data_IF_844168424441
#
_entry.id   IF_844168424441
#
_cell.length_a   1.000
_cell.length_b   1.000
_cell.length_c   1.000
_cell.angle_alpha   90.00
_cell.angle_beta   90.00
_cell.angle_gamma   90.00
#
_symmetry.space_group_name_H-M   'P 1'
#
loop_
_entity.id
_entity.type
_entity.pdbx_description
1 polymer ?
#
# COMPACT_ATOMS: atom_id res chain seq x y z
N UNK A 1 5.99 6.28 23.59
CA UNK A 1 5.22 5.63 22.90
C UNK A 1 5.96 4.05 23.40
N UNK A 2 5.14 2.94 23.64
CA UNK A 2 4.92 1.67 23.96
C UNK A 2 5.67 0.81 23.05
N UNK A 3 6.20 -0.40 23.28
CA UNK A 3 6.84 -1.20 22.60
C UNK A 3 5.61 -1.45 21.06
N UNK A 4 4.95 -2.31 21.86
CA UNK A 4 3.28 -2.57 21.13
C UNK A 4 3.08 -1.47 20.24
N UNK A 5 2.95 -0.10 20.53
CA UNK A 5 2.33 0.95 19.55
C UNK A 5 3.52 1.01 18.28
N UNK A 6 4.68 1.30 18.91
CA UNK A 6 5.77 1.53 17.85
C UNK A 6 5.41 -0.33 16.72
N UNK A 7 5.09 -1.22 17.37
CA UNK A 7 5.82 -2.27 16.30
C UNK A 7 4.06 -2.86 15.16
N UNK A 8 3.33 -1.92 16.22
CA UNK A 8 2.00 -2.20 14.60
C UNK A 8 2.04 -0.86 14.09
N UNK A 9 2.65 0.31 14.15
CA UNK A 9 2.54 1.58 13.43
C UNK A 9 4.07 1.10 12.02
N UNK A 10 5.16 0.13 12.79
CA UNK A 10 6.55 -0.10 11.84
C UNK A 10 5.81 -0.98 10.80
N UNK A 11 4.92 -2.15 11.20
CA UNK A 11 4.35 -3.21 10.22
C UNK A 11 3.29 -2.74 9.72
N UNK A 12 2.94 -1.52 9.66
CA UNK A 12 1.32 -0.69 9.10
C UNK A 12 2.23 -0.29 8.01
N UNK A 13 3.20 0.98 8.66
CA UNK A 13 4.24 1.23 7.24
C UNK A 13 4.75 0.18 6.44
N UNK A 14 5.78 -0.72 6.75
CA UNK A 14 6.29 -1.80 5.34
C UNK A 14 4.83 -2.58 5.05
N UNK A 15 4.12 -2.99 5.53
CA UNK A 15 2.58 -3.47 5.01
C UNK A 15 2.43 -2.58 3.92
N UNK A 16 1.76 -1.23 4.18
CA UNK A 16 1.62 -0.14 3.18
C UNK A 16 2.72 -0.32 2.30
N UNK A 17 4.37 -0.44 1.90
CA UNK A 17 5.19 0.01 1.46
C UNK A 17 5.21 -1.18 0.35
N UNK A 18 4.92 -2.41 0.69
CA UNK A 18 4.90 -3.28 0.02
C UNK A 18 3.72 -3.89 -0.99
N UNK A 19 2.49 -2.88 -0.20
CA UNK A 19 1.09 -3.25 -0.97
C UNK A 19 0.91 -2.27 -2.06
N UNK A 20 1.98 -0.74 -1.62
CA UNK A 20 1.89 -0.20 -2.74
C UNK A 20 3.39 -0.26 -4.10
N UNK A 21 4.32 -0.84 -3.57
CA UNK A 21 5.18 -1.89 -4.74
C UNK A 21 4.50 -2.81 -5.64
N UNK A 22 3.60 -3.95 -4.84
CA UNK A 22 2.49 -4.66 -5.51
C UNK A 22 1.45 -4.27 -6.47
N UNK A 23 0.85 -2.84 -5.98
CA UNK A 23 0.24 -1.89 -6.96
C UNK A 23 0.88 -1.35 -8.04
N UNK A 24 2.27 -1.43 -7.86
CA UNK A 24 2.97 -0.09 -9.19
C UNK A 24 3.28 -1.96 -10.02
N UNK A 25 3.72 -2.48 -9.49
CA UNK A 25 3.84 -4.12 -10.24
C UNK A 25 2.72 -4.45 -11.51
N UNK A 26 1.62 -4.32 -10.76
CA UNK A 26 0.09 -4.06 -11.19
C UNK A 26 0.25 -3.24 -12.51
N UNK A 27 0.59 -2.56 -12.94
CA UNK A 27 0.78 -1.07 -13.41
C UNK A 27 1.65 -1.25 -14.21
N UNK A 28 2.46 -2.07 -13.97
CA UNK A 28 4.06 -2.64 -14.98
C UNK A 28 3.79 -3.32 -16.08
N UNK A 29 2.91 -4.50 -15.53
CA UNK A 29 2.30 -5.21 -16.39
C UNK A 29 0.97 -5.06 -16.93
N UNK A 30 0.37 -4.10 -16.82
CA UNK A 30 -0.99 -3.27 -17.42
C UNK A 30 -0.68 -2.71 -18.71
N UNK A 31 -0.14 -1.36 -18.05
CA UNK A 31 0.99 -0.30 -18.71
C UNK A 31 -0.50 0.80 -17.98
N UNK A 32 -0.22 2.16 -18.94
CA UNK A 32 -1.04 2.92 -19.11
C UNK A 32 -1.99 2.83 -19.08
N UNK A 33 -3.17 2.76 -17.59
CA UNK A 33 -4.33 2.37 -17.62
C UNK A 33 -5.44 3.81 -18.03
N UNK A 34 -5.83 4.06 -19.41
CA UNK A 34 -6.70 4.93 -19.68
C UNK A 34 -8.17 4.72 -19.88
N UNK A 35 -8.71 5.40 -18.88
CA UNK A 35 -10.57 5.41 -18.24
C UNK A 35 -11.16 6.20 -20.04
N UNK A 36 -12.25 5.64 -20.68
CA UNK A 36 -13.09 6.17 -21.49
C UNK A 36 -14.43 5.56 -21.29
N UNK A 37 -15.41 6.44 -22.12
CA UNK A 37 -17.16 5.61 -21.60
C UNK A 37 -16.99 4.49 -22.38
N UNK A 38 -15.84 3.95 -23.39
CA UNK A 38 -16.03 2.88 -23.86
C UNK A 38 -15.65 2.01 -23.64
N UNK A 39 -14.53 1.68 -22.98
CA UNK A 39 -13.48 0.65 -22.27
C UNK A 39 -13.46 0.50 -21.01
N UNK A 40 -13.78 1.32 -19.92
CA UNK A 40 -14.11 1.45 -18.59
C UNK A 40 -14.45 0.35 -17.44
N UNK A 41 -15.66 -0.74 -18.13
CA UNK A 41 -16.03 -1.69 -17.81
C UNK A 41 -14.96 -3.14 -18.22
N UNK A 42 -13.81 -3.00 -19.31
CA UNK A 42 -13.25 -3.77 -19.63
C UNK A 42 -12.23 -3.45 -18.71
N UNK A 43 -12.11 -1.95 -18.76
CA UNK A 43 -10.56 -1.75 -17.65
C UNK A 43 -10.45 -2.33 -16.56
N UNK A 44 -11.57 -1.91 -15.91
CA UNK A 44 -11.70 -2.29 -14.23
C UNK A 44 -12.10 -4.20 -14.52
N UNK A 45 -12.54 -4.75 -15.01
CA UNK A 45 -12.17 -6.12 -15.19
C UNK A 45 -10.94 -6.81 -15.28
N UNK A 46 -10.07 -6.06 -15.91
CA UNK A 46 -8.95 -6.51 -16.35
C UNK A 46 -7.68 -6.08 -14.95
N UNK A 47 -8.00 -5.03 -14.40
CA UNK A 47 -7.55 -4.71 -12.99
C UNK A 47 -8.13 -5.68 -11.89
N UNK A 48 -9.41 -6.40 -12.08
CA UNK A 48 -9.54 -7.07 -10.75
C UNK A 48 -8.95 -8.54 -10.98
N UNK A 49 -8.91 -9.11 -12.01
CA UNK A 49 -8.03 -9.69 -12.39
C UNK A 49 -6.48 -10.37 -12.13
N UNK A 50 -6.04 -8.95 -12.11
CA UNK A 50 -4.67 -8.78 -12.31
C UNK A 50 -4.12 -9.14 -10.82
N UNK A 51 -2.90 -10.28 -10.58
CA UNK A 51 -2.70 -10.90 -9.39
C UNK A 51 -2.03 -9.90 -8.72
N UNK A 52 -0.87 -9.16 -8.78
CA UNK A 52 -0.58 -7.90 -8.17
C UNK A 52 -1.74 -6.90 -7.62
N UNK A 53 -2.99 -7.07 -8.39
CA UNK A 53 -3.58 -5.99 -7.85
C UNK A 53 -4.05 -6.37 -6.95
N UNK A 54 -4.77 -7.60 -6.75
CA UNK A 54 -5.22 -8.80 -5.80
C UNK A 54 -4.58 -8.61 -4.71
N UNK A 55 -3.37 -8.92 -4.94
CA UNK A 55 -1.95 -9.14 -3.34
C UNK A 55 -1.72 -7.68 -3.07
N UNK A 56 -1.72 -6.59 -3.80
CA UNK A 56 -1.48 -5.43 -3.37
C UNK A 56 -2.78 -4.83 -2.47
N UNK A 57 -4.39 -4.77 -3.23
CA UNK A 57 -4.83 -4.50 -2.10
C UNK A 57 -5.57 -5.46 -1.43
N UNK A 58 -5.13 -6.80 -0.54
CA UNK A 58 -5.11 -7.74 -0.13
C UNK A 58 -3.99 -7.44 1.12
N UNK A 59 -3.01 -6.26 1.07
CA UNK A 59 -1.89 -6.44 1.61
C UNK A 59 -2.40 -4.92 2.23
N UNK A 60 -2.96 -4.16 1.37
CA UNK A 60 -3.33 -2.58 1.90
C UNK A 60 -4.36 -2.98 2.63
N UNK A 61 -5.19 -3.72 2.57
CA UNK A 61 -6.28 -4.15 3.98
C UNK A 61 -6.01 -4.67 5.16
N UNK A 62 -5.02 -5.60 4.94
CA UNK A 62 -4.05 -5.84 6.19
C UNK A 62 -3.48 -5.09 7.00
N UNK A 63 -2.66 -4.06 6.19
CA UNK A 63 -1.93 -2.97 6.67
C UNK A 63 -2.78 -1.27 6.96
N UNK A 64 -3.80 -1.58 6.69
CA UNK A 64 -5.12 -0.66 7.53
C UNK A 64 -5.81 -0.80 8.78
N UNK A 65 -5.95 -2.42 8.64
CA UNK A 65 -6.32 -2.97 10.10
C UNK A 65 -5.03 -2.50 11.36
N UNK A 66 -4.05 -2.86 10.61
CA UNK A 66 -2.64 -3.18 11.83
C UNK A 66 -2.42 -1.54 12.07
N UNK A 67 -2.55 -0.65 11.19
CA UNK A 67 -2.51 0.63 11.14
C UNK A 67 -3.76 1.39 12.17
N UNK A 68 -4.74 0.83 12.54
CA UNK A 68 -6.05 1.56 13.18
C UNK A 68 -5.51 0.49 14.78
N UNK A 69 -4.63 -0.29 14.71
CA UNK A 69 -3.93 -1.02 15.85
C UNK A 69 -3.32 0.28 16.87
N UNK A 70 -2.47 0.64 15.53
CA UNK A 70 -1.02 1.43 15.81
C UNK A 70 -1.67 2.95 16.61
N UNK A 71 -3.01 3.34 15.76
CA UNK A 71 -3.39 4.51 15.88
C UNK A 71 -3.90 4.40 17.36
N UNK A 72 -4.65 3.80 17.54
CA UNK A 72 -5.39 3.55 18.98
C UNK A 72 -4.37 3.38 20.19
N UNK A 73 -3.11 3.52 20.26
CA UNK A 73 -2.17 3.45 20.98
C UNK A 73 -1.32 4.78 21.55
N UNK A 74 -1.14 5.50 20.09
CA UNK A 74 0.01 6.91 19.23
C UNK A 74 -0.87 8.17 19.35
N UNK A 75 -0.42 9.12 19.52
CA UNK A 75 -0.99 10.29 19.20
C UNK A 75 -0.49 10.11 17.57
N UNK A 76 -1.40 10.59 16.53
CA UNK A 76 -1.33 11.08 15.30
C UNK A 76 -0.48 11.92 14.81
N UNK A 77 -0.04 12.68 15.98
CA UNK A 77 1.35 13.54 15.48
C UNK A 77 2.69 12.89 15.80
N UNK A 78 2.45 11.86 16.33
CA UNK A 78 3.79 10.92 16.43
C UNK A 78 3.75 9.83 15.36
N UNK A 79 2.73 9.56 14.95
CA UNK A 79 2.29 8.30 13.88
C UNK A 79 2.23 8.83 12.35
N UNK A 80 1.74 9.78 12.60
CA UNK A 80 1.74 10.08 10.78
C UNK A 80 3.30 10.14 10.46
N UNK A 81 4.28 11.17 11.07
CA UNK A 81 5.83 10.98 10.80
C UNK A 81 6.30 9.64 10.50
N UNK A 82 5.94 9.28 10.89
CA UNK A 82 6.17 7.31 10.73
C UNK A 82 6.09 6.91 9.16
N UNK A 83 5.16 7.10 8.72
CA UNK A 83 4.68 6.98 7.23
C UNK A 83 5.93 7.31 6.37
N UNK A 84 6.27 8.25 6.93
CA UNK A 84 7.89 8.71 5.97
C UNK A 84 9.37 7.55 5.48
N UNK A 85 9.41 6.84 6.59
CA UNK A 85 10.13 5.68 6.67
C UNK A 85 9.23 4.93 5.28
N UNK A 86 7.83 4.34 5.29
CA UNK A 86 7.54 3.76 3.69
C UNK A 86 8.23 4.65 2.45
N UNK A 87 8.13 5.97 2.60
CA UNK A 87 8.67 6.75 1.54
C UNK A 87 9.61 6.44 1.31
N UNK A 88 10.52 6.63 2.17
CA UNK A 88 11.90 5.92 2.26
C UNK A 88 12.23 4.13 1.26
N UNK A 89 11.43 3.64 2.14
CA UNK A 89 11.39 1.83 1.81
C UNK A 89 10.94 1.85 0.14
N UNK A 90 9.96 2.82 0.04
CA UNK A 90 9.32 2.69 -1.37
C UNK A 90 10.23 3.05 -2.64
N UNK A 91 10.99 4.38 -2.48
CA UNK A 91 12.02 5.07 -3.20
C UNK A 91 13.06 3.97 -3.28
N UNK A 92 13.20 3.68 -2.47
CA UNK A 92 14.47 2.34 -2.56
C UNK A 92 13.91 1.28 -3.16
N UNK A 93 13.04 0.63 -2.88
CA UNK A 93 12.62 -0.98 -3.25
C UNK A 93 12.14 -1.12 -4.80
N UNK A 94 11.51 0.42 -4.82
CA UNK A 94 10.77 0.87 -6.35
C UNK A 94 12.09 1.48 -7.59
N UNK A 95 13.12 1.50 -7.19
CA UNK A 95 14.16 1.38 -7.82
C UNK A 95 14.97 0.38 -8.48
N UNK A 96 14.38 -1.13 -7.84
CA UNK A 96 14.91 -2.05 -8.70
C UNK A 96 13.33 -2.87 -9.03
N UNK A 97 12.44 -2.36 -9.16
CA UNK A 97 10.79 -2.47 -9.66
C UNK A 97 10.50 -2.52 -11.48
#
# INVERSE_FOLDING_TARGET
MTLSGFSFLMAGVLLNAVAQLLLKAGTNVLGVITLTRANWTSEFGRMAVEPHFIAGTACYVVSLVVWILGLSRVPVSVAYPMLSIGYVVNAIAAYYL
#
